data_IF_014793298180
#
_entry.id   IF_014793298180
#
_cell.length_a   1.000
_cell.length_b   1.000
_cell.length_c   1.000
_cell.angle_alpha   90.00
_cell.angle_beta   90.00
_cell.angle_gamma   90.00
#
_symmetry.space_group_name_H-M   'P 1'
#
loop_
_entity.id
_entity.type
_entity.pdbx_description
1 polymer ?
#
# COMPACT_ATOMS: atom_id res chain seq x y z
N UNK A 1 -15.21 22.53 -8.94
CA UNK A 1 -16.23 21.98 -8.17
C UNK A 1 -16.48 20.53 -8.70
N UNK A 2 -16.61 20.23 -9.83
CA UNK A 2 -17.69 18.92 -9.64
C UNK A 2 -16.17 18.05 -9.95
N UNK A 3 -15.16 18.34 -10.21
CA UNK A 3 -13.99 17.09 -9.95
C UNK A 3 -14.09 16.70 -8.32
N UNK A 4 -13.66 17.53 -7.35
CA UNK A 4 -13.62 17.46 -5.84
C UNK A 4 -14.76 16.89 -5.79
N UNK A 5 -16.37 17.12 -6.24
CA UNK A 5 -17.17 16.07 -5.86
C UNK A 5 -17.06 14.40 -5.74
N UNK A 6 -16.81 14.72 -7.12
CA UNK A 6 -16.55 13.03 -7.56
C UNK A 6 -15.81 12.37 -6.77
N UNK A 7 -14.12 13.13 -6.12
CA UNK A 7 -13.11 12.35 -5.55
C UNK A 7 -13.92 12.07 -4.43
N UNK A 8 -14.86 13.10 -3.85
CA UNK A 8 -15.50 12.82 -2.45
C UNK A 8 -16.59 11.52 -2.51
N UNK A 9 -17.79 11.69 -3.39
CA UNK A 9 -18.26 10.80 -3.46
C UNK A 9 -17.50 9.01 -4.06
N UNK A 10 -16.22 9.30 -4.18
CA UNK A 10 -15.74 7.99 -4.83
C UNK A 10 -15.11 7.27 -3.37
N UNK A 11 -14.52 8.78 -2.74
CA UNK A 11 -13.82 8.50 -1.02
C UNK A 11 -15.20 7.41 -0.29
N UNK A 12 -16.06 8.13 -0.07
CA UNK A 12 -17.50 7.86 0.39
C UNK A 12 -18.14 6.34 0.16
N UNK A 13 -17.94 6.09 -0.90
CA UNK A 13 -18.15 4.69 -1.77
C UNK A 13 -17.25 3.83 -1.28
N UNK A 14 -16.45 4.03 -1.29
CA UNK A 14 -14.75 3.23 -0.91
C UNK A 14 -14.97 2.74 1.05
N UNK A 15 -15.39 3.89 1.71
CA UNK A 15 -15.12 3.79 3.09
C UNK A 15 -16.51 2.95 3.27
N UNK A 16 -17.47 2.68 2.74
CA UNK A 16 -18.86 2.26 3.18
C UNK A 16 -18.62 0.93 2.90
N UNK A 17 -18.15 0.71 1.12
CA UNK A 17 -17.93 -0.93 1.11
C UNK A 17 -16.93 -1.89 2.11
N UNK A 18 -15.43 -0.48 2.58
CA UNK A 18 -15.02 -1.16 3.34
C UNK A 18 -13.76 -2.09 2.48
N UNK A 19 -12.47 -2.08 2.86
CA UNK A 19 -11.32 -2.82 2.23
C UNK A 19 -11.58 -4.60 1.91
N UNK A 20 -12.68 -5.22 2.53
CA UNK A 20 -12.89 -6.38 2.10
C UNK A 20 -13.57 -6.75 0.78
N UNK A 21 -14.18 -5.42 0.45
CA UNK A 21 -15.33 -5.52 -0.37
C UNK A 21 -14.47 -4.96 -1.81
N UNK A 22 -13.90 -3.99 -1.81
CA UNK A 22 -13.56 -2.73 -2.88
C UNK A 22 -11.91 -3.71 -3.22
N UNK A 23 -11.54 -3.63 -2.33
CA UNK A 23 -10.17 -4.67 -3.34
C UNK A 23 -9.89 -5.88 -4.27
N UNK A 24 -10.92 -6.85 -3.17
CA UNK A 24 -11.10 -7.99 -4.56
C UNK A 24 -11.73 -7.41 -6.13
N UNK A 25 -12.62 -6.36 -5.65
CA UNK A 25 -13.75 -5.54 -6.83
C UNK A 25 -12.36 -5.13 -8.10
N UNK A 26 -11.44 -4.36 -7.07
CA UNK A 26 -10.65 -3.63 -7.92
C UNK A 26 -9.30 -4.79 -8.73
N UNK A 27 -9.10 -5.67 -8.07
CA UNK A 27 -7.99 -6.52 -8.43
C UNK A 27 -8.73 -7.22 -9.00
N UNK A 28 -10.26 -7.62 -9.73
CA UNK A 28 -10.97 -8.40 -10.54
C UNK A 28 -10.73 -7.46 -11.98
N UNK A 29 -10.89 -6.33 -11.89
CA UNK A 29 -11.22 -5.34 -12.79
C UNK A 29 -9.99 -5.82 -13.93
N UNK A 30 -8.74 -5.26 -13.01
CA UNK A 30 -7.20 -5.30 -13.37
C UNK A 30 -6.98 -6.74 -14.26
N UNK A 31 -7.40 -7.96 -13.46
CA UNK A 31 -7.41 -9.00 -14.08
C UNK A 31 -7.79 -9.40 -15.11
N UNK A 32 -9.27 -8.19 -15.53
CA UNK A 32 -10.19 -8.36 -16.77
C UNK A 32 -9.17 -7.37 -18.00
N UNK A 33 -8.61 -6.25 -17.76
CA UNK A 33 -7.53 -5.35 -18.51
C UNK A 33 -6.33 -6.54 -19.19
N UNK A 34 -6.00 -7.13 -17.81
CA UNK A 34 -4.79 -7.97 -18.49
C UNK A 34 -5.22 -9.27 -18.90
N UNK A 35 -6.42 -9.67 -19.70
CA UNK A 35 -7.06 -10.70 -20.49
C UNK A 35 -7.30 -11.90 -19.79
N UNK A 36 -7.24 -11.90 -18.22
CA UNK A 36 -7.57 -13.05 -17.85
C UNK A 36 -8.68 -13.48 -17.83
N UNK A 37 -9.17 -14.72 -17.82
CA UNK A 37 -9.85 -16.07 -18.31
C UNK A 37 -11.47 -14.98 -17.17
N UNK A 38 -12.76 -14.14 -17.27
CA UNK A 38 -13.58 -13.98 -16.08
C UNK A 38 -13.59 -15.05 -15.10
N UNK A 39 -14.31 -16.07 -15.28
CA UNK A 39 -14.17 -17.14 -14.48
C UNK A 39 -13.20 -17.36 -13.10
N UNK A 40 -11.94 -17.18 -14.11
CA UNK A 40 -10.81 -17.28 -13.14
C UNK A 40 -10.79 -16.42 -12.28
N UNK A 41 -10.30 -14.88 -12.91
CA UNK A 41 -10.50 -13.84 -12.23
C UNK A 41 -11.62 -13.49 -11.11
N UNK A 42 -12.73 -13.83 -11.30
CA UNK A 42 -13.97 -14.16 -10.41
C UNK A 42 -13.39 -14.92 -9.02
N UNK A 43 -13.05 -15.72 -9.45
CA UNK A 43 -12.35 -17.08 -8.43
C UNK A 43 -11.31 -16.60 -7.70
N UNK A 44 -10.33 -15.55 -8.43
CA UNK A 44 -9.26 -15.34 -7.42
C UNK A 44 -9.75 -14.36 -6.52
N UNK A 45 -10.54 -13.10 -6.82
CA UNK A 45 -10.87 -12.18 -5.96
C UNK A 45 -11.91 -12.44 -5.38
N UNK A 46 -12.70 -13.35 -5.13
CA UNK A 46 -13.61 -14.22 -3.84
C UNK A 46 -12.44 -14.57 -2.94
N UNK A 47 -11.27 -15.49 -3.18
CA UNK A 47 -10.28 -15.95 -2.44
C UNK A 47 -9.92 -14.83 -1.83
N UNK A 48 -9.28 -13.79 -2.17
CA UNK A 48 -8.90 -13.20 -1.86
C UNK A 48 -9.74 -11.76 -0.86
N UNK A 49 -11.05 -11.85 -1.21
CA UNK A 49 -11.88 -11.17 -0.43
C UNK A 49 -11.63 -12.18 1.08
N UNK A 50 -11.87 -13.60 0.98
CA UNK A 50 -12.20 -14.18 2.21
C UNK A 50 -10.85 -14.38 2.77
N UNK A 51 -9.95 -14.32 2.22
CA UNK A 51 -8.43 -13.69 2.92
C UNK A 51 -8.32 -13.09 3.57
N UNK A 52 -9.28 -12.24 3.03
CA UNK A 52 -8.68 -10.62 3.88
C UNK A 52 -10.40 -10.55 5.33
N UNK A 53 -11.04 -10.98 5.21
CA UNK A 53 -11.90 -11.27 6.11
C UNK A 53 -11.33 -12.18 7.42
N UNK A 54 -10.69 -13.33 7.09
CA UNK A 54 -9.87 -14.25 7.60
C UNK A 54 -8.70 -13.63 8.44
N UNK A 55 -8.38 -12.82 7.68
CA UNK A 55 -6.84 -11.88 8.41
C UNK A 55 -7.04 -11.12 9.42
N UNK A 56 -8.33 -10.56 9.07
CA UNK A 56 -9.10 -9.25 10.10
C UNK A 56 -9.34 -9.82 11.31
N UNK A 57 -10.53 -11.15 11.30
CA UNK A 57 -10.53 -11.82 12.05
C UNK A 57 -9.00 -12.18 13.50
N UNK A 58 -7.73 -12.51 12.24
CA UNK A 58 -6.38 -13.17 13.31
C UNK A 58 -6.34 -11.33 14.05
N UNK A 59 -6.19 -10.53 13.36
CA UNK A 59 -5.45 -9.34 13.63
C UNK A 59 -6.28 -9.09 14.60
N UNK A 60 -7.97 -9.08 14.50
CA UNK A 60 -8.00 -8.82 15.78
C UNK A 60 -8.02 -8.56 17.02
N UNK A 61 -8.39 -10.52 16.89
CA UNK A 61 -8.01 -11.24 18.53
C UNK A 61 -6.35 -11.07 18.66
N UNK A 62 -5.23 -10.96 17.99
CA UNK A 62 -4.36 -10.70 18.38
C UNK A 62 -4.17 -9.33 18.76
N UNK A 63 -4.77 -7.99 18.54
CA UNK A 63 -5.02 -7.39 19.05
C UNK A 63 -5.29 -6.67 20.42
N UNK A 64 -6.95 -7.55 20.02
CA UNK A 64 -7.53 -7.42 22.07
C UNK A 64 -6.88 -8.25 22.70
N UNK A 65 -5.94 -8.99 22.44
CA UNK A 65 -4.83 -9.73 23.47
C UNK A 65 -3.74 -8.88 24.00
N UNK A 66 -3.10 -8.74 22.73
CA UNK A 66 -1.86 -7.71 23.00
C UNK A 66 -2.10 -5.89 23.65
N UNK A 67 -3.05 -5.57 23.22
CA UNK A 67 -3.20 -3.78 23.36
C UNK A 67 -3.45 -3.72 25.39
N UNK A 68 -3.87 -4.65 25.58
CA UNK A 68 -4.10 -4.53 27.26
C UNK A 68 -2.93 -4.73 27.79
N UNK A 69 -2.18 -5.77 27.66
CA UNK A 69 -0.80 -6.05 27.81
C UNK A 69 0.38 -5.08 27.40
N UNK A 70 0.18 -4.47 26.80
CA UNK A 70 1.50 -3.48 26.33
C UNK A 70 0.91 -2.07 27.23
N UNK A 71 -0.66 -2.01 27.44
CA UNK A 71 -1.13 -0.87 28.27
C UNK A 71 -0.12 -1.06 29.65
N UNK A 72 -0.66 -2.38 30.16
CA UNK A 72 -0.27 -2.67 31.56
C UNK A 72 1.52 -2.61 31.85
N UNK A 73 2.04 -2.60 30.55
CA UNK A 73 3.39 -2.51 30.71
C UNK A 73 3.98 -1.38 30.77
N UNK A 74 2.75 -0.48 29.85
CA UNK A 74 3.47 1.24 30.07
C UNK A 74 2.85 1.50 31.61
N UNK A 75 1.76 1.25 32.19
CA UNK A 75 1.58 1.45 33.46
C UNK A 75 2.59 1.25 34.72
N UNK A 76 2.97 0.31 34.45
CA UNK A 76 3.72 -0.60 35.65
C UNK A 76 5.52 0.04 35.16
N UNK A 77 5.70 -0.51 34.13
CA UNK A 77 7.04 0.99 33.62
C UNK A 77 7.18 1.95 33.92
N UNK A 78 6.68 2.94 33.80
CA UNK A 78 6.27 4.18 33.44
C UNK A 78 6.56 4.75 31.95
N UNK A 79 6.86 3.45 30.99
CA UNK A 79 7.64 4.05 29.70
C UNK A 79 6.19 4.77 29.37
N UNK A 80 6.03 5.73 29.22
CA UNK A 80 5.47 6.62 28.11
C UNK A 80 5.35 5.89 26.13
N UNK A 81 4.74 5.12 26.23
CA UNK A 81 4.73 4.81 24.69
C UNK A 81 3.63 5.58 23.99
N UNK A 82 3.90 6.44 23.33
CA UNK A 82 2.99 7.59 22.34
C UNK A 82 2.25 6.89 21.21
N UNK A 83 2.80 6.17 20.78
CA UNK A 83 2.06 5.01 19.62
C UNK A 83 2.31 3.89 19.69
N UNK A 84 0.94 3.37 18.76
CA UNK A 84 1.07 1.72 18.59
C UNK A 84 1.23 1.66 17.02
N UNK A 85 2.23 0.54 17.14
CA UNK A 85 2.29 -0.25 15.65
C UNK A 85 0.80 -0.40 15.38
N UNK A 86 0.32 -0.53 14.56
CA UNK A 86 -1.39 -1.05 13.86
C UNK A 86 -0.76 -1.96 12.81
N UNK A 87 0.22 -2.10 12.67
CA UNK A 87 0.45 -3.18 11.26
C UNK A 87 0.16 -2.49 10.02
N UNK A 88 0.72 -2.97 9.07
CA UNK A 88 0.86 -2.52 7.14
C UNK A 88 -0.93 -2.41 6.93
N UNK A 89 -1.40 -2.85 7.21
CA UNK A 89 -3.05 -3.09 6.56
C UNK A 89 -3.65 -1.54 6.88
N UNK A 90 -3.74 -0.81 7.99
CA UNK A 90 -4.62 -0.65 8.55
C UNK A 90 -3.68 1.15 8.75
N UNK A 91 -2.47 1.25 8.55
CA UNK A 91 -1.31 2.25 7.80
C UNK A 91 -1.67 2.30 6.48
N UNK A 92 -2.20 1.56 5.47
CA UNK A 92 -2.33 1.39 3.81
C UNK A 92 -3.37 2.18 4.00
N UNK A 93 -4.43 1.55 4.20
CA UNK A 93 -5.95 2.23 4.26
C UNK A 93 -6.10 3.75 4.80
N UNK A 94 -5.19 4.71 5.86
CA UNK A 94 -5.51 5.68 6.13
C UNK A 94 -4.41 6.59 5.05
N UNK A 95 -3.02 5.51 4.42
CA UNK A 95 -2.26 6.66 3.04
C UNK A 95 -3.19 6.76 2.01
N UNK A 96 -3.83 6.05 1.79
CA UNK A 96 -4.74 6.25 0.62
C UNK A 96 -6.07 6.83 1.16
N UNK A 97 -6.28 6.94 1.93
CA UNK A 97 -7.83 7.97 2.68
C UNK A 97 -7.53 9.41 2.62
N UNK A 98 -5.73 9.68 2.12
CA UNK A 98 -5.30 10.97 1.93
C UNK A 98 -5.06 11.49 0.49
N UNK A 99 -5.27 12.98 0.29
CA UNK A 99 -5.41 13.32 -0.91
C UNK A 99 -3.87 13.29 -1.93
N UNK A 100 -3.11 13.18 -1.19
CA UNK A 100 -1.93 12.73 -1.24
C UNK A 100 -1.84 10.87 -1.51
N UNK A 101 -2.34 10.25 -1.00
CA UNK A 101 -2.49 8.27 -1.76
C UNK A 101 -3.34 8.68 -2.92
N UNK A 102 -4.22 9.10 -2.94
CA UNK A 102 -4.84 9.40 -4.55
C UNK A 102 -4.04 9.69 -5.79
N UNK A 103 -3.57 10.91 -5.36
CA UNK A 103 -2.26 11.62 -6.47
C UNK A 103 -0.79 10.72 -6.71
N UNK A 104 -0.73 10.03 -5.63
CA UNK A 104 0.92 9.28 -5.73
C UNK A 104 0.55 7.85 -6.80
N UNK A 105 -0.58 7.28 -7.06
CA UNK A 105 -0.99 6.56 -8.02
C UNK A 105 -0.53 6.41 -9.32
N UNK A 106 -1.16 7.72 -9.89
CA UNK A 106 -1.19 8.28 -11.46
C UNK A 106 0.92 8.99 -11.35
N UNK A 107 1.19 9.63 -10.20
CA UNK A 107 1.95 9.94 -10.56
C UNK A 107 3.33 8.97 -10.57
N UNK A 108 3.17 7.94 -9.20
CA UNK A 108 4.75 6.63 -9.49
C UNK A 108 4.25 6.36 -11.01
N UNK A 109 3.19 6.20 -11.63
CA UNK A 109 3.33 5.10 -13.02
C UNK A 109 3.56 5.81 -13.35
N UNK A 110 3.33 6.72 -14.01
CA UNK A 110 4.27 7.99 -14.98
C UNK A 110 5.71 8.16 -14.31
N UNK A 111 6.23 8.17 -13.23
CA UNK A 111 7.86 8.21 -12.51
C UNK A 111 8.72 7.14 -13.02
N UNK A 112 7.79 6.24 -12.69
CA UNK A 112 8.16 4.48 -12.81
C UNK A 112 8.85 3.83 -14.17
N UNK A 113 7.22 4.18 -15.19
CA UNK A 113 8.08 4.51 -16.59
C UNK A 113 8.65 5.28 -17.02
N UNK A 114 9.22 6.48 -17.13
CA UNK A 114 9.97 7.40 -16.68
C UNK A 114 11.46 6.62 -16.60
N UNK A 115 11.83 6.31 -15.17
CA UNK A 115 12.78 5.75 -14.87
C UNK A 115 13.26 4.50 -15.45
N UNK A 116 12.14 3.96 -16.02
CA UNK A 116 12.36 2.78 -16.80
C UNK A 116 13.08 3.12 -17.85
N UNK A 117 12.15 3.67 -19.06
CA UNK A 117 12.09 4.32 -20.38
C UNK A 117 14.16 5.04 -20.10
N UNK A 118 14.62 5.88 -19.46
CA UNK A 118 15.71 6.21 -19.40
C UNK A 118 16.75 5.29 -19.12
N UNK A 119 16.40 4.24 -18.53
CA UNK A 119 17.33 2.93 -17.95
C UNK A 119 17.66 3.20 -16.72
N UNK A 120 17.25 4.27 -15.77
CA UNK A 120 17.49 4.06 -14.46
C UNK A 120 17.37 3.00 -13.81
N UNK A 121 16.07 2.40 -14.04
CA UNK A 121 15.34 1.13 -12.98
C UNK A 121 15.22 0.44 -13.92
N UNK A 122 15.79 -1.33 -13.38
CA UNK A 122 15.42 -2.79 -14.41
C UNK A 122 13.74 -2.91 -13.94
N UNK A 123 13.19 -2.10 -12.68
CA UNK A 123 12.15 -2.92 -12.11
C UNK A 123 10.96 -2.11 -12.71
N UNK A 124 9.80 -2.54 -13.16
CA UNK A 124 8.56 -2.16 -13.69
C UNK A 124 7.66 -2.65 -12.39
N UNK A 125 6.90 -1.73 -11.64
CA UNK A 125 5.98 -2.00 -10.73
C UNK A 125 4.80 -1.87 -10.54
N UNK A 126 4.21 -3.16 -11.17
CA UNK A 126 2.73 -3.35 -11.63
C UNK A 126 2.01 -3.91 -10.48
N UNK A 127 1.86 -3.99 -9.21
CA UNK A 127 1.31 -3.75 -8.12
C UNK A 127 1.08 -2.43 -7.74
N UNK A 128 -0.48 -1.51 -7.86
CA UNK A 128 -0.65 -0.44 -7.65
C UNK A 128 -0.96 -0.40 -6.00
N UNK A 129 -1.38 -1.72 -5.55
CA UNK A 129 -1.68 -1.46 -4.16
C UNK A 129 -0.15 -1.62 -2.96
N UNK A 130 0.93 -1.76 -3.51
CA UNK A 130 1.67 -1.41 -2.95
C UNK A 130 2.59 0.52 -2.57
N UNK A 131 1.71 1.08 -3.59
CA UNK A 131 2.22 2.27 -3.65
C UNK A 131 1.63 2.88 -2.30
N UNK A 132 1.00 2.24 -1.20
CA UNK A 132 0.61 2.67 -0.09
C UNK A 132 1.84 3.22 0.90
N UNK A 133 3.24 2.50 0.53
CA UNK A 133 4.00 2.96 1.60
C UNK A 133 4.72 4.17 0.90
N UNK A 134 4.70 4.89 -0.95
CA UNK A 134 4.80 5.56 -1.18
C UNK A 134 4.17 7.06 -0.77
N UNK A 135 2.66 6.52 -0.96
CA UNK A 135 1.52 7.31 0.16
C UNK A 135 1.37 7.67 1.19
N UNK A 136 1.75 6.60 2.06
CA UNK A 136 1.86 7.19 3.47
C UNK A 136 3.25 8.38 3.91
N UNK A 137 4.38 7.93 3.41
CA UNK A 137 5.39 8.56 3.50
C UNK A 137 5.06 10.16 3.10
N UNK A 138 4.10 10.24 1.99
CA UNK A 138 3.85 11.55 1.92
C UNK A 138 2.68 12.10 2.44
N UNK A 139 1.74 11.28 2.55
CA UNK A 139 0.58 11.51 3.62
C UNK A 139 0.98 12.08 5.08
N UNK A 140 2.40 11.53 6.07
CA UNK A 140 3.03 11.98 7.10
C UNK A 140 3.59 13.36 6.56
N UNK A 141 4.23 13.45 5.46
CA UNK A 141 4.81 14.94 5.17
C UNK A 141 4.06 16.10 5.16
N UNK A 142 2.66 15.59 4.65
CA UNK A 142 1.40 16.50 4.30
C UNK A 142 1.25 17.00 5.77
N UNK A 143 0.59 16.00 6.73
CA UNK A 143 0.36 15.90 7.74
C UNK A 143 1.02 17.59 8.49
N UNK A 144 2.33 16.96 8.53
CA UNK A 144 3.80 17.88 9.20
C UNK A 144 3.57 19.21 8.88
N UNK A 145 3.72 19.24 7.43
CA UNK A 145 3.81 20.52 6.99
C UNK A 145 2.56 21.56 5.89
N UNK A 146 1.76 20.98 5.73
CA UNK A 146 0.59 21.28 5.06
C UNK A 146 0.59 21.71 3.46
N UNK A 147 2.09 21.34 3.25
CA UNK A 147 2.42 21.80 1.82
C UNK A 147 2.33 20.10 0.89
N UNK A 148 1.75 20.44 -0.29
CA UNK A 148 1.09 19.61 -1.63
C UNK A 148 2.32 18.98 -1.88
N UNK A 149 3.19 19.96 -2.41
CA UNK A 149 4.31 20.19 -3.71
C UNK A 149 5.27 19.05 -2.44
N UNK A 150 5.66 19.46 -1.44
CA UNK A 150 7.01 18.63 -0.46
C UNK A 150 6.34 17.80 -0.23
N UNK A 151 4.87 17.27 0.04
CA UNK A 151 4.75 15.77 -0.19
C UNK A 151 4.94 15.04 -1.38
N UNK A 152 4.48 15.44 -2.22
CA UNK A 152 4.52 14.95 -3.66
C UNK A 152 6.42 14.13 -3.79
N UNK A 153 6.75 15.65 -3.21
CA UNK A 153 8.33 15.26 -3.80
C UNK A 153 9.02 13.92 -2.81
N UNK A 154 8.10 14.14 -1.50
CA UNK A 154 8.80 13.51 -0.80
C UNK A 154 8.57 11.65 -1.06
N UNK A 155 7.18 11.76 -1.08
CA UNK A 155 6.44 10.20 -1.95
C UNK A 155 7.29 9.99 -3.32
N UNK A 156 7.49 10.41 -3.95
CA UNK A 156 8.56 10.50 -5.22
C UNK A 156 9.98 10.41 -5.04
N UNK A 157 10.33 10.45 -4.09
CA UNK A 157 11.43 10.25 -3.54
C UNK A 157 11.75 8.83 -3.13
N UNK A 158 10.75 8.91 -1.92
CA UNK A 158 10.86 7.44 -1.62
C UNK A 158 10.09 6.43 -2.96
N UNK A 159 9.30 6.91 -3.73
CA UNK A 159 9.25 5.71 -5.01
C UNK A 159 10.95 5.25 -5.47
N UNK A 160 11.49 6.27 -5.81
CA UNK A 160 12.77 6.18 -6.64
C UNK A 160 13.74 5.17 -5.62
N UNK A 161 13.87 5.50 -4.39
CA UNK A 161 14.59 4.87 -3.72
C UNK A 161 14.05 3.29 -3.72
N UNK A 162 12.80 2.92 -3.07
CA UNK A 162 12.52 1.50 -3.53
C UNK A 162 12.56 1.23 -4.27
N UNK A 163 12.62 1.38 -5.68
CA UNK A 163 12.98 0.78 -6.94
C UNK A 163 14.53 0.89 -7.43
N UNK A 164 15.50 1.58 -6.54
CA UNK A 164 16.58 1.33 -6.97
C UNK A 164 16.90 -0.20 -5.76
N UNK A 165 16.46 -0.07 -5.25
CA UNK A 165 16.66 -0.52 -3.67
C UNK A 165 16.59 -2.50 -4.36
N UNK A 166 15.11 -2.30 -4.47
CA UNK A 166 14.23 -3.45 -5.48
C UNK A 166 15.51 -4.55 -6.87
N UNK A 167 16.20 -3.10 -7.37
CA UNK A 167 17.19 -3.57 -8.69
C UNK A 167 18.59 -4.25 -7.51
N UNK A 168 19.08 -3.54 -6.38
CA UNK A 168 20.13 -3.93 -6.25
C UNK A 168 19.89 -5.25 -5.47
N UNK A 169 18.98 -5.53 -4.96
CA UNK A 169 18.59 -6.47 -4.17
C UNK A 169 17.67 -7.90 -4.65
N UNK A 170 17.84 -7.80 -6.06
CA UNK A 170 17.14 -8.71 -7.02
C UNK A 170 18.32 -10.15 -7.10
N UNK A 171 19.49 -9.76 -6.94
CA UNK A 171 19.92 -10.59 -7.09
C UNK A 171 20.44 -11.85 -6.04
N UNK A 172 20.57 -11.25 -4.25
CA UNK A 172 20.16 -11.85 -3.00
C UNK A 172 19.08 -12.47 -3.14
N UNK A 173 17.49 -11.92 -3.83
CA UNK A 173 16.71 -12.45 -4.01
C UNK A 173 16.38 -13.86 -4.46
N UNK A 174 17.16 -14.09 -5.49
CA UNK A 174 17.29 -15.01 -6.63
C UNK A 174 17.74 -15.77 -6.10
N UNK A 175 19.28 -16.08 -5.24
CA UNK A 175 19.57 -16.86 -4.86
C UNK A 175 19.01 -17.80 -3.51
N UNK A 176 18.20 -17.23 -2.75
CA UNK A 176 17.55 -17.36 -1.52
C UNK A 176 16.27 -17.94 -1.89
N UNK A 177 15.48 -17.83 -3.04
CA UNK A 177 14.34 -18.28 -3.70
C UNK A 177 14.25 -18.23 -5.29
N UNK A 178 14.61 -19.27 -5.67
CA UNK A 178 15.42 -19.76 -7.60
C UNK A 178 14.25 -19.62 -8.05
N UNK A 179 12.45 -19.86 -7.24
CA UNK A 179 11.49 -20.24 -8.25
C UNK A 179 10.67 -18.18 -8.52
N UNK A 180 11.56 -17.37 -8.32
CA UNK A 180 11.59 -15.86 -8.12
C UNK A 180 12.04 -15.61 -9.30
N UNK A 181 12.84 -16.12 -10.39
CA UNK A 181 13.74 -15.22 -11.02
C UNK A 181 13.16 -14.79 -11.90
N UNK A 182 13.10 -13.33 -12.41
CA UNK A 182 12.73 -12.28 -13.11
C UNK A 182 11.61 -11.29 -12.53
N UNK A 183 11.38 -11.83 -10.86
CA UNK A 183 10.80 -10.88 -10.06
C UNK A 183 11.62 -10.23 -9.32
N UNK A 184 11.33 -8.51 -8.62
CA UNK A 184 12.21 -8.09 -7.67
C UNK A 184 10.80 -7.52 -6.60
N UNK A 185 11.81 -7.47 -5.57
CA UNK A 185 10.83 -6.35 -4.84
C UNK A 185 10.37 -4.75 -4.53
N UNK A 186 9.84 -3.84 -4.81
CA UNK A 186 10.13 -2.53 -4.80
C UNK A 186 8.81 -2.10 -3.87
N UNK A 187 9.00 -2.23 -2.83
CA UNK A 187 8.15 -1.97 -1.35
C UNK A 187 9.46 -1.73 -0.26
N UNK A 188 8.97 -0.89 0.66
CA UNK A 188 8.89 -0.68 1.83
C UNK A 188 9.04 -1.40 3.00
N UNK A 189 10.11 -2.12 3.49
CA UNK A 189 10.20 -3.18 4.38
C UNK A 189 9.31 -2.79 5.58
N UNK A 190 7.89 -2.81 6.36
CA UNK A 190 7.36 -2.73 7.40
C UNK A 190 7.77 -3.46 8.40
#
# INVERSE_FOLDING_TARGET
MEIIAIFEAFRELLGTLGQAIWLPIFLFIIAIIFKAKPGSAFRAAIIIGIGWIGFGLVMNLFFDAMVPVAKAMVDRTGIQFEAIDVGWPIMAAIAYGTLVGALVIPIGIVVNLILLGLGLTKTLDVDIWNFWHWAFVGGTVMTLTGDLTFSLLAAVAYEVFCLKVADWTVKPLWKLFPGYKGYSIPQGGG
#
